data_IF_483357364155
#
_entry.id   IF_483357364155
#
_cell.length_a   1.000
_cell.length_b   1.000
_cell.length_c   1.000
_cell.angle_alpha   90.00
_cell.angle_beta   90.00
_cell.angle_gamma   90.00
#
_symmetry.space_group_name_H-M   'P 1'
#
loop_
_entity.id
_entity.type
_entity.pdbx_description
1 polymer ?
#
# COMPACT_ATOMS: atom_id res chain seq x y z
N UNK A 1 -8.71 15.24 14.36
CA UNK A 1 -7.34 15.41 13.71
C UNK A 1 -6.51 14.03 14.59
N UNK A 2 -5.80 13.75 13.27
CA UNK A 2 -5.12 12.16 12.95
C UNK A 2 -3.74 12.44 13.98
N UNK A 3 -3.46 12.01 15.28
CA UNK A 3 -2.92 11.98 16.31
C UNK A 3 -1.28 11.86 15.93
N UNK A 4 -0.23 12.99 16.19
CA UNK A 4 0.70 13.11 15.21
C UNK A 4 1.86 11.47 16.13
N UNK A 5 1.10 11.47 17.55
CA UNK A 5 1.63 10.03 17.96
C UNK A 5 1.61 9.04 17.57
N UNK A 6 0.74 8.72 17.13
CA UNK A 6 -0.06 7.76 16.29
C UNK A 6 0.58 7.73 15.14
N UNK A 7 1.21 8.70 14.35
CA UNK A 7 1.58 8.56 13.02
C UNK A 7 3.08 7.94 13.29
N UNK A 8 3.46 8.71 14.70
CA UNK A 8 5.25 8.17 14.62
C UNK A 8 5.15 6.77 15.52
N UNK A 9 3.97 6.04 16.37
CA UNK A 9 3.94 4.91 16.74
C UNK A 9 3.51 4.00 15.51
N UNK A 10 2.70 4.35 14.47
CA UNK A 10 2.51 3.66 12.99
C UNK A 10 4.43 3.00 12.21
N UNK A 11 4.63 4.72 11.66
CA UNK A 11 6.21 4.70 11.34
C UNK A 11 7.15 4.04 12.09
N UNK A 12 7.36 3.90 13.50
CA UNK A 12 8.08 2.87 14.08
C UNK A 12 8.17 1.50 13.59
N UNK A 13 6.94 0.95 13.87
CA UNK A 13 6.34 -0.41 13.50
C UNK A 13 6.09 -0.15 11.94
N UNK A 14 6.35 0.32 10.82
CA UNK A 14 6.34 0.11 9.56
C UNK A 14 7.89 -0.45 9.72
N UNK A 15 8.70 1.03 10.12
CA UNK A 15 10.18 0.17 9.26
C UNK A 15 10.79 -0.72 10.34
N UNK A 16 10.50 -1.07 11.65
CA UNK A 16 10.47 -2.58 12.17
C UNK A 16 9.80 -3.50 11.38
N UNK A 17 8.99 -3.74 10.43
CA UNK A 17 8.33 -4.42 9.62
C UNK A 17 9.71 -5.07 8.35
N UNK A 18 9.82 -3.29 8.02
CA UNK A 18 10.96 -3.48 6.80
C UNK A 18 12.24 -4.35 7.07
N UNK A 19 12.61 -4.29 8.05
CA UNK A 19 14.00 -4.86 9.10
C UNK A 19 13.36 -6.59 8.79
N UNK A 20 12.32 -6.49 9.64
CA UNK A 20 11.92 -8.04 9.84
C UNK A 20 11.61 -8.59 8.52
N UNK A 21 11.37 -8.32 7.04
CA UNK A 21 11.08 -9.01 6.20
C UNK A 21 12.25 -8.01 4.94
N UNK A 22 13.34 -7.84 5.29
CA UNK A 22 14.60 -7.50 4.46
C UNK A 22 14.72 -6.52 3.95
N UNK A 23 14.07 -5.88 3.57
CA UNK A 23 13.71 -4.42 2.71
C UNK A 23 13.81 -3.01 2.98
N UNK A 24 14.31 -3.10 4.85
CA UNK A 24 14.83 -1.73 5.48
C UNK A 24 15.80 -0.78 4.69
N UNK A 25 15.74 0.03 4.01
CA UNK A 25 16.94 1.10 4.11
C UNK A 25 17.18 2.08 4.47
N UNK A 26 18.31 2.62 5.15
CA UNK A 26 18.35 3.91 5.82
C UNK A 26 18.32 4.97 5.07
N UNK A 27 18.65 4.89 3.65
CA UNK A 27 19.11 5.74 2.35
C UNK A 27 17.40 6.63 2.02
N UNK A 28 16.44 4.96 2.34
CA UNK A 28 14.98 5.41 1.78
C UNK A 28 14.37 6.03 2.80
N UNK A 29 15.00 5.72 4.54
CA UNK A 29 14.07 6.55 5.64
C UNK A 29 14.86 8.13 5.90
N UNK A 30 15.93 8.62 5.05
CA UNK A 30 16.39 9.63 5.43
C UNK A 30 16.03 10.32 4.24
N UNK A 31 15.42 10.18 2.94
CA UNK A 31 15.05 10.88 2.00
C UNK A 31 13.74 10.89 1.86
N UNK A 32 13.21 10.18 2.50
CA UNK A 32 11.48 10.18 2.44
C UNK A 32 10.76 9.87 3.69
N UNK A 33 11.46 9.53 4.86
CA UNK A 33 10.90 9.47 5.99
C UNK A 33 9.63 10.15 6.52
N UNK A 34 9.96 11.26 6.45
CA UNK A 34 8.78 12.55 7.29
C UNK A 34 7.84 13.05 5.86
N UNK A 35 8.25 12.73 5.10
CA UNK A 35 6.97 12.47 3.88
C UNK A 35 6.40 11.27 4.06
N UNK A 36 6.91 9.66 3.69
CA UNK A 36 6.15 9.24 4.21
C UNK A 36 5.35 8.43 5.73
N UNK A 37 5.82 9.09 6.47
CA UNK A 37 4.75 9.53 7.77
C UNK A 37 3.48 10.49 7.64
N UNK A 38 3.66 11.11 7.30
CA UNK A 38 2.60 12.52 6.82
C UNK A 38 1.99 12.09 5.46
N UNK A 39 2.21 11.00 4.40
CA UNK A 39 1.45 10.81 3.38
C UNK A 39 0.13 10.30 3.44
N UNK A 40 -0.66 10.71 2.87
CA UNK A 40 -2.16 9.97 2.60
C UNK A 40 -2.12 9.05 1.83
N UNK A 41 -3.22 7.96 1.82
CA UNK A 41 -3.13 6.92 1.15
C UNK A 41 -4.07 7.25 -0.12
N UNK A 42 -5.00 7.94 -0.33
CA UNK A 42 -6.06 8.27 -1.41
C UNK A 42 -6.03 10.21 -1.04
N UNK A 43 -6.09 10.40 -2.77
CA UNK A 43 -6.70 12.26 -2.49
C UNK A 43 -7.71 12.35 -2.61
N UNK A 44 -8.74 11.54 -2.37
CA UNK A 44 -10.41 11.59 -2.30
C UNK A 44 -10.88 11.00 -1.08
N UNK A 45 -11.54 12.01 -0.39
CA UNK A 45 -11.93 11.10 1.42
C UNK A 45 -13.41 10.05 1.29
N UNK A 46 -14.07 9.95 -0.25
CA UNK A 46 -14.55 9.17 -1.08
C UNK A 46 -14.39 7.88 -1.01
N UNK A 47 -13.03 7.58 -1.58
CA UNK A 47 -11.92 6.69 -1.37
C UNK A 47 -11.40 5.82 0.19
N UNK A 48 -11.65 6.72 0.76
CA UNK A 48 -10.94 6.38 2.59
C UNK A 48 -10.00 6.52 2.57
N UNK A 49 -8.94 6.75 3.54
CA UNK A 49 -7.52 6.60 4.14
C UNK A 49 -7.14 8.09 3.05
N UNK A 50 -8.09 8.86 3.28
CA UNK A 50 -7.84 10.61 2.80
C UNK A 50 -7.28 11.37 3.72
N UNK A 51 -6.04 11.47 4.89
CA UNK A 51 -5.60 12.05 5.65
C UNK A 51 -4.25 12.00 5.72
N UNK A 52 -3.96 12.99 6.54
CA UNK A 52 -2.24 12.93 6.96
C UNK A 52 -1.63 11.72 7.53
N UNK A 53 -0.81 10.35 7.69
CA UNK A 53 -0.25 9.87 7.79
C UNK A 53 -1.37 8.24 7.68
N UNK A 54 -2.47 8.48 6.61
CA UNK A 54 -2.92 7.30 6.44
C UNK A 54 -2.13 6.43 5.29
N UNK A 55 -1.38 6.63 4.71
CA UNK A 55 -0.12 5.74 3.83
C UNK A 55 0.18 4.52 5.06
N UNK A 56 0.84 4.75 5.93
CA UNK A 56 1.53 3.83 6.33
C UNK A 56 0.48 3.17 7.70
N UNK A 57 -0.13 3.98 7.99
CA UNK A 57 -1.46 2.93 8.71
C UNK A 57 -2.18 2.30 7.59
N UNK A 58 -2.77 2.97 6.59
CA UNK A 58 -3.70 1.43 5.66
C UNK A 58 -2.49 0.27 5.14
N UNK A 59 -0.92 0.45 5.10
CA UNK A 59 -0.20 -0.38 4.67
C UNK A 59 -0.08 -1.60 5.96
N UNK A 60 -0.32 -1.11 7.06
CA UNK A 60 -0.14 -1.66 8.35
C UNK A 60 -1.61 -2.48 8.37
N UNK A 61 -2.38 -1.81 8.42
CA UNK A 61 -3.64 -1.91 9.43
C UNK A 61 -4.72 -3.20 8.53
N UNK A 62 -4.18 -2.85 7.04
CA UNK A 62 -5.51 -3.35 5.77
C UNK A 62 -4.15 -4.22 5.28
N UNK A 63 -3.12 -3.85 4.77
CA UNK A 63 -2.65 -4.65 3.22
C UNK A 63 -1.46 -5.55 4.05
N UNK A 64 -1.23 -5.22 4.88
CA UNK A 64 -0.09 -6.22 5.50
C UNK A 64 -1.10 -7.21 6.75
N UNK A 65 -1.99 -7.12 7.45
CA UNK A 65 -3.11 -7.81 7.75
C UNK A 65 -3.51 -8.41 6.78
N UNK A 66 -4.73 -8.51 5.95
CA UNK A 66 -4.98 -9.34 4.81
C UNK A 66 -4.17 -10.07 4.26
N UNK A 67 -2.87 -9.82 3.85
CA UNK A 67 -1.56 -10.04 3.29
C UNK A 67 -1.48 -11.26 4.38
N UNK A 68 -1.25 -11.60 5.45
CA UNK A 68 -0.67 -12.47 6.34
C UNK A 68 -1.95 -13.09 6.23
N UNK A 69 -3.34 -13.13 6.75
CA UNK A 69 -4.54 -14.15 6.99
C UNK A 69 -4.65 -14.54 5.79
N UNK A 70 -4.57 -14.03 3.97
CA UNK A 70 -4.34 -14.60 2.89
C UNK A 70 -3.42 -15.68 2.86
N UNK A 71 -2.10 -15.53 3.04
CA UNK A 71 -0.92 -16.28 3.11
C UNK A 71 -1.50 -17.15 4.19
N UNK A 72 -1.97 -17.45 5.52
CA UNK A 72 -2.48 -18.45 6.27
C UNK A 72 -3.40 -19.45 5.77
N UNK A 73 -4.04 -18.51 5.21
CA UNK A 73 -5.40 -19.33 4.30
C UNK A 73 -5.06 -20.32 3.10
N UNK A 74 -4.00 -19.65 2.14
CA UNK A 74 -3.28 -20.45 1.34
C UNK A 74 -2.58 -20.96 1.78
N UNK A 75 -1.27 -21.15 2.39
CA UNK A 75 -0.46 -21.94 2.61
C UNK A 75 -0.51 -22.58 3.93
N UNK A 76 -1.52 -22.42 4.79
CA UNK A 76 -1.57 -23.57 6.10
C UNK A 76 -1.62 -25.05 5.39
N UNK A 77 -1.63 -25.35 6.53
CA UNK A 77 -0.87 -27.07 6.80
C UNK A 77 -2.20 -27.73 7.09
N UNK A 78 -2.85 -28.56 5.98
CA UNK A 78 -3.94 -29.57 6.26
C UNK A 78 -3.49 -30.12 7.14
N UNK A 79 -4.43 -31.13 7.79
CA UNK A 79 -4.62 -32.24 8.90
C UNK A 79 -3.32 -32.69 8.85
N UNK A 80 -2.61 -33.46 7.33
CA UNK A 80 -2.44 -34.11 7.60
C UNK A 80 -0.28 -33.29 7.36
N UNK A 81 -0.41 -32.31 7.54
CA UNK A 81 0.60 -31.93 7.33
C UNK A 81 1.19 -31.09 5.85
N UNK A 82 0.01 -31.42 5.28
CA UNK A 82 0.92 -30.97 3.81
C UNK A 82 -0.04 -29.46 3.51
N UNK A 83 1.42 -28.64 2.43
CA UNK A 83 0.79 -27.48 2.20
C UNK A 83 -0.56 -27.51 1.08
N UNK A 84 -1.41 -27.43 1.13
CA UNK A 84 -2.96 -26.98 0.59
C UNK A 84 -2.56 -26.62 -0.37
N UNK A 85 -1.90 -26.04 -1.33
CA UNK A 85 -2.37 -24.86 -2.12
C UNK A 85 -1.43 -24.78 -3.35
N UNK A 86 -1.87 -24.07 -4.67
CA UNK A 86 -1.76 -24.16 -6.02
C UNK A 86 -0.50 -23.15 -5.99
N UNK A 87 -0.51 -22.03 -4.81
CA UNK A 87 0.60 -21.12 -4.92
C UNK A 87 1.86 -21.24 -4.53
N UNK A 88 2.53 -22.49 -4.98
CA UNK A 88 3.68 -23.15 -4.36
C UNK A 88 4.76 -22.35 -4.29
N UNK A 89 5.15 -20.93 -5.61
CA UNK A 89 6.34 -20.79 -5.44
C UNK A 89 6.10 -19.05 -4.41
N UNK A 90 5.09 -19.10 -4.03
CA UNK A 90 5.26 -17.66 -3.39
C UNK A 90 5.37 -17.68 -1.93
N UNK A 91 6.11 -17.18 -1.00
CA UNK A 91 6.38 -17.10 0.10
C UNK A 91 6.02 -15.90 0.86
N UNK A 92 5.47 -15.89 1.96
CA UNK A 92 5.38 -14.56 3.03
C UNK A 92 6.27 -13.50 3.06
N UNK A 93 7.37 -13.91 2.78
CA UNK A 93 8.33 -12.63 2.47
C UNK A 93 8.31 -11.43 1.54
N UNK A 94 8.21 -12.35 0.30
CA UNK A 94 8.05 -11.95 -0.54
C UNK A 94 6.74 -11.21 -0.90
N UNK A 95 5.58 -11.84 -0.39
CA UNK A 95 3.70 -11.20 -0.35
C UNK A 95 4.52 -9.55 0.53
N UNK A 96 5.02 -9.72 2.15
CA UNK A 96 4.83 -8.31 2.49
C UNK A 96 5.79 -7.83 2.31
N UNK A 97 7.18 -8.18 1.60
CA UNK A 97 7.80 -6.96 0.81
C UNK A 97 6.96 -6.45 0.11
N UNK A 98 6.38 -6.57 -1.08
CA UNK A 98 5.56 -6.17 -1.86
C UNK A 98 4.42 -4.98 -1.18
N UNK A 99 3.95 -5.69 -0.11
CA UNK A 99 2.73 -4.62 0.51
C UNK A 99 3.23 -4.01 1.21
N UNK A 100 4.28 -4.12 1.93
CA UNK A 100 5.01 -2.96 2.78
C UNK A 100 5.74 -1.83 1.89
N UNK A 101 5.71 -1.94 0.36
CA UNK A 101 6.50 -1.10 -0.60
C UNK A 101 6.05 -0.66 -1.68
N UNK A 102 4.88 -1.51 -2.39
CA UNK A 102 4.05 -0.73 -3.33
C UNK A 102 3.58 0.38 -3.18
N UNK A 103 3.38 1.01 -2.34
CA UNK A 103 2.73 2.42 -2.02
C UNK A 103 3.60 3.48 -1.78
N UNK A 104 4.60 3.19 -1.56
CA UNK A 104 5.73 4.25 -1.15
C UNK A 104 5.70 5.41 -1.97
N UNK A 105 5.32 5.50 -3.00
CA UNK A 105 5.88 6.81 -4.17
C UNK A 105 4.81 7.67 -3.59
N UNK A 106 4.06 7.16 -3.44
CA UNK A 106 2.23 7.84 -2.93
C UNK A 106 2.77 9.29 -2.23
N UNK A 107 4.11 9.06 -1.42
CA UNK A 107 4.83 10.39 -0.56
C UNK A 107 5.39 11.32 -1.41
N UNK A 108 5.66 11.05 -2.26
CA UNK A 108 5.89 12.42 -3.34
C UNK A 108 5.07 12.45 -4.76
N UNK A 109 4.16 11.93 -4.70
CA UNK A 109 2.93 11.90 -5.40
C UNK A 109 1.59 12.50 -4.87
N UNK A 110 1.81 12.73 -4.26
CA UNK A 110 0.12 13.35 -3.09
C UNK A 110 0.96 14.89 -2.44
N UNK A 111 0.10 15.99 -2.68
CA UNK A 111 0.45 16.87 -2.21
C UNK A 111 -0.51 17.56 -1.87
N UNK A 112 -0.67 18.64 -0.38
CA UNK A 112 -1.77 19.25 0.49
C UNK A 112 -2.52 19.95 -1.04
N UNK A 113 -3.56 19.80 -0.82
CA UNK A 113 -4.93 20.62 -1.74
C UNK A 113 -5.53 21.67 -1.46
N UNK A 114 -4.98 22.79 -2.20
CA UNK A 114 -4.72 24.46 -2.26
C UNK A 114 -6.49 24.80 -2.89
N UNK A 115 -6.76 24.15 -3.47
CA UNK A 115 -7.87 25.28 -4.49
C UNK A 115 -9.30 24.41 -3.47
N UNK A 116 -9.90 25.48 -3.28
CA UNK A 116 -11.00 25.23 -2.29
C UNK A 116 -12.39 24.91 -3.37
N UNK A 117 -12.26 24.82 -4.02
CA UNK A 117 -13.69 24.06 -5.03
C UNK A 117 -13.22 23.07 -5.04
N UNK A 118 -12.21 21.73 -5.66
CA UNK A 118 -11.71 20.80 -5.63
C UNK A 118 -11.85 20.03 -3.73
N UNK A 119 -11.49 21.21 -2.60
CA UNK A 119 -11.71 21.07 -1.03
C UNK A 119 -13.42 20.11 -1.47
N UNK A 120 -13.87 21.02 -1.51
CA UNK A 120 -15.67 20.84 -1.74
C UNK A 120 -16.08 19.64 -2.09
N UNK A 121 -15.32 19.22 -3.34
CA UNK A 121 -15.85 17.51 -3.98
C UNK A 121 -14.88 16.67 -2.98
N UNK A 122 -14.50 17.32 -2.29
CA UNK A 122 -13.68 16.25 -1.10
C UNK A 122 -12.23 15.66 -1.32
N UNK A 123 -11.51 16.86 -2.56
CA UNK A 123 -9.89 16.22 -2.90
C UNK A 123 -9.45 16.82 -1.71
N UNK A 124 -8.60 16.10 -0.94
CA UNK A 124 -7.82 16.62 0.06
C UNK A 124 -6.55 16.69 0.09
N UNK A 125 -5.85 16.30 -0.98
CA UNK A 125 -4.84 16.08 -1.73
C UNK A 125 -4.90 15.99 -3.09
N UNK A 126 -3.89 16.78 -3.91
CA UNK A 126 -3.56 16.83 -5.42
C UNK A 126 -2.32 15.67 -5.77
N UNK A 127 -2.22 15.44 -7.13
CA UNK A 127 -0.88 15.04 -7.58
C UNK A 127 0.17 16.57 -7.84
N UNK A 128 1.70 15.96 -7.47
CA UNK A 128 2.91 16.63 -7.67
C UNK A 128 3.18 17.06 -8.66
N UNK A 129 2.77 18.15 -9.53
CA UNK A 129 3.43 18.44 -10.91
C UNK A 129 4.56 18.77 -11.49
N UNK A 130 5.16 18.63 -9.81
CA UNK A 130 6.84 19.10 -9.92
C UNK A 130 7.75 18.17 -10.16
N UNK A 131 7.14 17.02 -10.36
CA UNK A 131 7.96 15.42 -10.37
C UNK A 131 8.41 15.68 -12.04
N UNK A 132 9.78 15.56 -12.42
CA UNK A 132 10.48 15.19 -12.83
C UNK A 132 10.01 14.20 -13.94
N UNK A 133 9.28 12.80 -13.56
CA UNK A 133 9.09 11.83 -14.23
C UNK A 133 7.42 11.70 -14.17
N UNK A 134 6.65 11.43 -15.41
CA UNK A 134 5.15 10.35 -14.41
C UNK A 134 5.43 9.06 -14.57
N UNK A 135 5.86 8.49 -13.92
CA UNK A 135 5.96 7.16 -14.08
C UNK A 135 4.74 6.49 -13.04
N UNK A 136 4.02 5.63 -13.08
CA UNK A 136 2.91 5.21 -12.64
C UNK A 136 3.31 5.10 -10.95
N UNK A 137 2.45 5.01 -10.26
CA UNK A 137 2.36 4.84 -8.47
C UNK A 137 3.56 3.34 -8.29
N UNK A 138 3.10 2.29 -8.97
CA UNK A 138 4.04 1.23 -8.90
C UNK A 138 5.32 1.07 -9.15
N UNK A 139 5.45 1.80 -10.39
CA UNK A 139 6.62 2.11 -11.51
C UNK A 139 7.24 2.87 -10.42
N UNK A 140 6.77 3.82 -9.94
CA UNK A 140 7.84 5.41 -8.78
C UNK A 140 8.01 4.22 -8.02
N UNK A 141 7.45 3.75 -7.06
CA UNK A 141 7.20 2.51 -5.95
C UNK A 141 8.89 2.19 -6.03
N UNK A 142 8.86 1.24 -7.31
CA UNK A 142 9.53 -0.01 -7.91
C UNK A 142 10.54 1.02 -8.40
N UNK A 143 10.88 1.80 -8.43
CA UNK A 143 12.10 3.11 -8.78
C UNK A 143 12.90 3.27 -7.65
N UNK A 144 12.28 3.58 -6.74
CA UNK A 144 12.54 4.02 -5.42
C UNK A 144 13.15 3.06 -4.44
N UNK A 145 12.82 1.92 -5.04
CA UNK A 145 13.07 0.66 -4.24
C UNK A 145 14.73 0.40 -4.69
N UNK A 146 14.55 0.58 -5.66
CA UNK A 146 16.07 0.73 -6.16
C UNK A 146 17.12 1.58 -5.92
N UNK A 147 16.74 2.84 -6.56
CA UNK A 147 17.06 3.71 -5.84
C UNK A 147 17.90 4.23 -4.97
N UNK A 148 17.25 3.40 -3.84
CA UNK A 148 17.89 3.25 -2.25
C UNK A 148 18.32 2.14 -1.95
N UNK A 149 19.03 0.96 -2.73
CA UNK A 149 19.20 -0.44 -2.31
C UNK A 149 18.34 -1.25 -2.02
N UNK A 150 17.08 -0.99 -2.26
CA UNK A 150 15.75 -2.57 -1.93
C UNK A 150 15.96 -3.30 -3.05
N UNK A 151 16.78 -4.29 -2.79
CA UNK A 151 16.95 -5.10 -4.28
C UNK A 151 15.74 -6.14 -4.47
N UNK A 152 14.78 -5.87 -5.48
CA UNK A 152 13.60 -6.42 -5.74
C UNK A 152 13.71 -7.59 -7.12
N UNK A 153 13.38 -8.92 -6.63
CA UNK A 153 12.95 -10.07 -7.47
C UNK A 153 12.51 -9.56 -8.18
N UNK A 154 12.52 -10.09 -9.71
CA UNK A 154 11.77 -10.18 -11.00
C UNK A 154 10.34 -10.22 -10.67
N UNK A 155 9.73 -10.77 -9.79
CA UNK A 155 8.45 -10.70 -9.51
C UNK A 155 8.04 -10.11 -8.43
N UNK A 156 8.83 -9.51 -8.17
CA UNK A 156 8.50 -8.50 -6.79
C UNK A 156 8.20 -7.12 -7.42
N UNK A 157 9.06 -6.67 -8.27
CA UNK A 157 8.87 -5.50 -9.47
C UNK A 157 7.66 -5.81 -10.45
N UNK A 158 7.36 -7.14 -10.81
CA UNK A 158 6.25 -7.25 -11.82
C UNK A 158 4.90 -6.76 -10.69
N UNK A 159 4.85 -7.19 -9.58
CA UNK A 159 3.74 -7.42 -8.97
C UNK A 159 3.43 -5.72 -8.20
N UNK A 160 4.69 -5.06 -8.20
CA UNK A 160 4.86 -4.25 -8.03
C UNK A 160 4.55 -3.18 -8.72
N UNK A 161 4.67 -3.18 -9.91
CA UNK A 161 4.21 -2.06 -11.32
C UNK A 161 2.76 -2.43 -11.58
N UNK A 162 2.66 -3.64 -11.34
CA UNK A 162 0.81 -4.01 -11.88
C UNK A 162 -0.59 -3.16 -11.08
N UNK A 163 -0.02 -2.89 -10.03
CA UNK A 163 -1.17 -2.33 -9.17
C UNK A 163 -2.00 -1.01 -9.61
N UNK A 164 -1.33 -0.65 -10.64
CA UNK A 164 -2.17 0.51 -11.30
C UNK A 164 -2.58 0.23 -12.76
N UNK A 165 -2.02 -0.62 -13.07
CA UNK A 165 -2.80 -1.32 -14.55
C UNK A 165 -4.53 -1.62 -14.22
N UNK A 166 -5.00 -1.34 -14.57
CA UNK A 166 -6.64 -1.61 -15.04
C UNK A 166 -7.02 -2.87 -15.55
N UNK A 167 -6.33 -3.77 -15.34
CA UNK A 167 -6.60 -5.01 -16.42
C UNK A 167 -7.70 -5.94 -15.43
N UNK A 168 -8.57 -5.45 -15.69
CA UNK A 168 -10.05 -6.01 -15.30
C UNK A 168 -9.91 -7.74 -15.11
N UNK A 169 -9.27 -8.47 -16.14
CA UNK A 169 -8.54 -9.81 -16.54
C UNK A 169 -7.46 -10.14 -15.69
N UNK A 170 -7.47 -11.45 -14.65
CA UNK A 170 -6.42 -12.08 -14.32
C UNK A 170 -6.29 -13.45 -15.49
N UNK A 171 -4.83 -12.75 -15.84
CA UNK A 171 -4.61 -13.59 -17.26
C UNK A 171 -3.92 -14.67 -16.80
N UNK A 172 -4.12 -16.10 -16.86
CA UNK A 172 -3.63 -17.49 -16.86
C UNK A 172 -1.97 -17.48 -16.79
N UNK A 173 -1.48 -16.42 -17.27
CA UNK A 173 0.20 -16.27 -17.32
C UNK A 173 0.82 -15.24 -16.22
N UNK A 174 -0.10 -14.93 -15.69
CA UNK A 174 0.42 -13.95 -14.47
C UNK A 174 1.41 -14.56 -13.83
N UNK A 175 2.17 -14.29 -12.66
CA UNK A 175 3.04 -14.40 -11.73
C UNK A 175 1.50 -14.75 -10.63
N UNK A 176 1.34 -15.71 -9.53
CA UNK A 176 0.74 -16.17 -8.43
C UNK A 176 1.27 -14.68 -7.82
N UNK A 177 2.15 -14.26 -7.37
CA UNK A 177 1.83 -13.07 -5.96
C UNK A 177 1.25 -11.58 -6.71
N UNK A 178 1.56 -11.71 -8.25
CA UNK A 178 0.54 -10.51 -8.70
C UNK A 178 -1.09 -10.43 -8.66
N UNK A 179 -1.31 -11.95 -8.71
CA UNK A 179 -2.24 -12.19 -8.75
C UNK A 179 -3.26 -11.75 -6.68
N UNK A 180 -2.14 -12.47 -6.04
CA UNK A 180 -2.56 -12.23 -4.64
C UNK A 180 -2.30 -10.96 -3.90
N UNK A 181 -1.17 -10.03 -4.70
CA UNK A 181 -1.44 -8.68 -4.53
C UNK A 181 -2.88 -8.16 -5.20
N UNK A 182 -3.18 -8.35 -6.72
CA UNK A 182 -4.18 -7.23 -6.84
C UNK A 182 -5.61 -7.62 -6.04
N UNK A 183 -5.30 -8.85 -5.72
CA UNK A 183 -6.71 -9.20 -4.73
C UNK A 183 -6.69 -8.55 -3.35
N UNK A 184 -5.34 -8.52 -2.58
CA UNK A 184 -5.46 -7.73 -1.71
C UNK A 184 -5.74 -6.35 -1.81
N UNK A 185 -5.36 -5.50 -3.14
CA UNK A 185 -5.64 -4.13 -3.44
C UNK A 185 -6.86 -3.96 -3.20
N UNK A 186 -7.53 -4.70 -4.16
CA UNK A 186 -9.49 -4.68 -4.35
C UNK A 186 -10.20 -5.04 -3.04
N UNK A 187 -9.43 -6.02 -2.01
CA UNK A 187 -10.05 -5.91 -0.68
C UNK A 187 -10.07 -4.63 0.04
N UNK A 188 -8.79 -4.49 0.10
CA UNK A 188 -8.52 -2.94 1.22
C UNK A 188 -9.11 -1.41 0.83
N UNK A 189 -9.45 -1.72 -1.00
CA UNK A 189 -10.08 -0.68 -1.61
C UNK A 189 -11.59 -0.79 -1.37
N UNK A 190 -12.46 -1.75 -1.14
CA UNK A 190 -13.85 -1.61 -0.85
C UNK A 190 -13.82 -1.86 0.68
N UNK A 191 -12.98 -2.46 1.53
CA UNK A 191 -12.91 -1.86 2.70
C UNK A 191 -12.91 -0.58 3.19
N UNK A 192 -11.97 0.28 2.75
CA UNK A 192 -11.86 1.55 2.96
C UNK A 192 -12.89 2.63 2.55
N UNK A 193 -13.77 2.00 1.47
CA UNK A 193 -14.71 2.41 0.88
C UNK A 193 -15.85 2.59 1.53
N UNK A 194 -15.81 1.57 2.32
CA UNK A 194 -17.22 0.93 3.87
C UNK A 194 -17.19 1.34 5.15
N UNK A 195 -16.10 2.12 5.30
CA UNK A 195 -15.21 2.67 6.29
C UNK A 195 -15.69 4.07 6.10
N UNK A 196 -15.49 4.47 4.92
CA UNK A 196 -15.59 5.65 4.55
C UNK A 196 -17.36 6.24 4.73
N UNK A 197 -17.95 5.24 4.18
CA UNK A 197 -19.44 5.05 3.73
C UNK A 197 -20.59 5.11 5.14
N UNK A 198 -19.87 4.16 6.44
CA UNK A 198 -20.57 3.94 7.54
C UNK A 198 -19.99 5.36 8.46
N UNK A 199 -19.04 5.87 8.53
CA UNK A 199 -18.39 6.98 9.20
C UNK A 199 -19.10 8.36 8.91
N UNK A 200 -19.85 8.19 7.56
CA UNK A 200 -20.35 9.29 6.68
C UNK A 200 -21.77 9.01 7.02
N UNK A 201 -22.49 8.18 7.44
CA UNK A 201 -23.80 7.91 8.02
C UNK A 201 -24.48 8.42 9.81
N UNK A 202 -23.01 7.49 10.05
CA UNK A 202 -22.93 8.10 11.79
C UNK A 202 -22.86 9.47 11.59
N UNK A 203 -22.44 10.56 11.09
CA UNK A 203 -22.22 12.01 10.98
C UNK A 203 -23.78 12.39 10.80
N UNK A 204 -24.04 11.61 9.74
CA UNK A 204 -25.59 12.31 9.29
C UNK A 204 -26.42 12.05 10.22
N UNK A 205 -26.59 11.11 11.42
CA UNK A 205 -27.16 10.44 11.82
C UNK A 205 -28.47 9.75 11.84
N UNK A 206 -28.26 8.85 10.39
CA UNK A 206 -28.50 7.07 10.21
C UNK A 206 -28.09 6.41 10.35
#
# INVERSE_FOLDING_TARGET
MYDEEKRNLNFVLWTKKLKDYNCYSESLINELGEKLKNASFNMNESNGGCYEGALIEVILNNLCTLGYHINELAFGLNSKGKRNHPFLNVNTEMIMRVLLLQHISKAEYFVTQTENWKKNKGYLFDFNGELETQLKLGERSAFLCMKHGIQLSEIEFEAMTIVDKDDKCFNSHQNQLVVLVKIINQLVAVELQRKYDYNKKVLQGE
#
